data_IF_679772884719
#
_entry.id   IF_679772884719
#
_cell.length_a   1.000
_cell.length_b   1.000
_cell.length_c   1.000
_cell.angle_alpha   90.00
_cell.angle_beta   90.00
_cell.angle_gamma   90.00
#
_symmetry.space_group_name_H-M   'P 1'
#
loop_
_entity.id
_entity.type
_entity.pdbx_description
1 polymer ?
#
# COMPACT_ATOMS: atom_id res chain seq x y z
N UNK A 1 57.01 8.44 39.56
CA UNK A 1 56.92 7.21 38.71
C UNK A 1 55.40 7.05 38.50
N UNK A 2 55.03 7.50 39.91
CA UNK A 2 53.60 6.95 40.11
C UNK A 2 52.05 7.28 39.18
N UNK A 3 52.55 8.40 39.29
CA UNK A 3 51.80 9.63 38.33
C UNK A 3 51.68 9.21 36.84
N UNK A 4 52.45 8.31 36.17
CA UNK A 4 52.75 8.47 35.10
C UNK A 4 52.30 7.18 34.40
N UNK A 5 52.49 6.14 35.03
CA UNK A 5 51.97 4.82 35.47
C UNK A 5 50.14 4.70 35.23
N UNK A 6 49.96 5.93 36.23
CA UNK A 6 48.00 5.92 36.25
C UNK A 6 47.53 6.51 35.14
N UNK A 7 48.57 7.59 34.45
CA UNK A 7 48.20 8.17 33.37
C UNK A 7 47.86 6.97 31.89
N UNK A 8 49.24 6.26 31.77
CA UNK A 8 48.96 5.16 30.85
C UNK A 8 47.60 4.41 30.91
N UNK A 9 47.66 3.76 32.34
CA UNK A 9 46.25 3.07 32.58
C UNK A 9 45.03 3.55 32.25
N UNK A 10 44.80 4.87 32.57
CA UNK A 10 43.56 5.89 32.20
C UNK A 10 43.12 5.90 30.42
N UNK A 11 44.33 6.07 29.90
CA UNK A 11 44.41 6.26 28.40
C UNK A 11 44.36 4.68 27.90
N UNK A 12 45.09 3.68 28.19
CA UNK A 12 44.85 2.20 27.62
C UNK A 12 42.98 2.30 27.97
N UNK A 13 42.87 2.27 29.03
CA UNK A 13 41.61 2.17 29.21
C UNK A 13 40.44 3.02 28.50
N UNK A 14 40.52 3.98 28.26
CA UNK A 14 39.49 4.28 27.63
C UNK A 14 39.97 4.08 26.02
N UNK A 15 41.04 3.85 25.34
CA UNK A 15 41.02 3.39 23.86
C UNK A 15 40.26 1.61 23.74
N UNK A 16 40.51 1.35 24.56
CA UNK A 16 39.69 -0.01 24.77
C UNK A 16 37.89 0.00 24.60
N UNK A 17 37.84 1.17 25.48
CA UNK A 17 36.29 1.20 25.46
C UNK A 17 35.39 2.03 24.45
N UNK A 18 36.46 2.80 23.77
CA UNK A 18 36.31 3.44 22.38
C UNK A 18 36.61 2.60 21.30
N UNK A 19 37.26 1.66 21.33
CA UNK A 19 37.60 0.93 20.31
C UNK A 19 36.88 -0.88 19.74
N UNK A 20 35.08 -0.84 20.90
CA UNK A 20 34.58 -1.79 20.85
C UNK A 20 33.18 -0.79 20.04
N UNK A 21 33.07 -1.11 18.60
CA UNK A 21 31.40 -0.50 18.24
C UNK A 21 30.68 -1.47 18.87
N UNK A 22 29.84 -1.18 19.61
CA UNK A 22 29.02 -1.88 19.93
C UNK A 22 27.56 -1.85 19.17
N UNK A 23 27.53 -1.33 17.72
CA UNK A 23 26.83 -0.99 17.19
C UNK A 23 25.85 -2.07 16.06
N UNK A 24 25.33 -2.70 16.36
CA UNK A 24 24.90 -4.24 16.27
C UNK A 24 24.15 -3.78 15.19
N UNK A 25 24.14 -3.74 13.78
CA UNK A 25 23.55 -4.13 12.74
C UNK A 25 23.14 -5.30 12.49
N UNK A 26 21.97 -5.25 12.80
CA UNK A 26 20.62 -6.58 12.28
C UNK A 26 21.12 -6.20 11.24
N UNK A 27 21.68 -7.28 10.15
CA UNK A 27 21.85 -7.91 8.83
C UNK A 27 20.20 -7.89 8.17
N UNK A 28 19.12 -8.53 9.26
CA UNK A 28 17.73 -9.22 8.22
C UNK A 28 17.13 -7.21 7.55
N UNK A 29 17.15 -6.69 8.67
CA UNK A 29 16.06 -5.79 8.03
C UNK A 29 16.69 -4.70 7.29
N UNK A 30 15.79 -4.32 6.39
CA UNK A 30 16.37 -3.08 4.96
C UNK A 30 15.93 -1.68 5.71
N UNK A 31 17.81 -1.03 5.22
CA UNK A 31 17.67 0.27 6.32
C UNK A 31 16.39 0.93 5.48
N UNK A 32 16.02 1.73 6.31
CA UNK A 32 15.26 2.82 5.22
C UNK A 32 15.80 3.57 4.42
N UNK A 33 17.06 3.97 4.53
CA UNK A 33 17.85 4.83 3.82
C UNK A 33 17.96 4.09 2.18
N UNK A 34 18.15 2.81 2.23
CA UNK A 34 18.28 1.99 1.15
C UNK A 34 16.95 1.87 0.26
N UNK A 35 16.03 2.43 0.71
CA UNK A 35 14.44 2.75 0.29
C UNK A 35 14.93 4.17 -1.05
N UNK A 36 15.73 5.04 -0.41
CA UNK A 36 15.55 6.34 -1.23
C UNK A 36 16.60 6.50 -2.47
N UNK A 37 17.05 4.62 -2.23
CA UNK A 37 17.92 5.03 -3.21
C UNK A 37 17.14 4.51 -4.69
N UNK A 38 17.43 5.51 -5.98
CA UNK A 38 16.15 5.07 -7.59
C UNK A 38 16.26 3.73 -7.85
N UNK A 39 16.75 3.01 -7.90
CA UNK A 39 17.38 1.46 -7.57
C UNK A 39 16.06 0.76 -7.24
N UNK A 40 16.04 1.27 -5.90
CA UNK A 40 15.10 0.54 -5.31
C UNK A 40 13.60 0.91 -5.35
N UNK A 41 13.42 1.79 -6.11
CA UNK A 41 11.96 2.35 -6.15
C UNK A 41 10.58 1.43 -6.54
N UNK A 42 11.39 0.81 -7.96
CA UNK A 42 10.59 -0.21 -8.72
C UNK A 42 10.12 -1.25 -8.23
N UNK A 43 11.10 -2.00 -7.19
CA UNK A 43 10.93 -2.75 -6.53
C UNK A 43 9.70 -2.46 -5.45
N UNK A 44 9.93 -1.63 -4.66
CA UNK A 44 8.68 -0.80 -3.77
C UNK A 44 7.87 -0.76 -4.42
N UNK A 45 7.27 -0.26 -5.19
CA UNK A 45 6.24 -0.02 -6.42
C UNK A 45 5.50 -1.37 -6.04
N UNK A 46 6.47 -2.41 -6.44
CA UNK A 46 6.03 -3.74 -6.73
C UNK A 46 5.69 -4.28 -5.67
N UNK A 47 5.60 -4.27 -4.22
CA UNK A 47 5.80 -4.25 -2.80
C UNK A 47 4.09 -3.67 -2.44
N UNK A 48 4.19 -2.30 -3.15
CA UNK A 48 2.72 -1.91 -3.03
C UNK A 48 1.55 -2.50 -3.53
N UNK A 49 2.29 -3.15 -4.87
CA UNK A 49 1.63 -3.98 -5.93
C UNK A 49 0.77 -5.28 -4.83
N UNK A 50 2.12 -5.92 -4.52
CA UNK A 50 1.98 -7.17 -3.75
C UNK A 50 0.89 -7.16 -2.44
N UNK A 51 1.07 -6.01 -1.59
CA UNK A 51 0.08 -5.80 -0.37
C UNK A 51 -1.14 -5.61 -0.92
N UNK A 52 -1.36 -4.94 -1.85
CA UNK A 52 -3.21 -4.75 -2.41
C UNK A 52 -3.61 -5.93 -3.16
N UNK A 53 -2.69 -6.58 -3.29
CA UNK A 53 -3.38 -8.09 -4.17
C UNK A 53 -3.67 -9.04 -2.67
N UNK A 54 -3.00 -9.40 -2.00
CA UNK A 54 -3.44 -10.06 -0.67
C UNK A 54 -4.43 -9.21 0.05
N UNK A 55 -4.47 -8.22 -0.23
CA UNK A 55 -5.40 -7.37 1.08
C UNK A 55 -6.58 -7.47 -0.38
N UNK A 56 -6.65 -7.45 -1.34
CA UNK A 56 -8.02 -8.08 -2.09
C UNK A 56 -8.24 -9.39 -2.15
N UNK A 57 -7.85 -10.37 -1.76
CA UNK A 57 -7.72 -11.80 -1.75
C UNK A 57 -8.59 -11.89 -0.57
N UNK A 58 -8.13 -11.25 0.23
CA UNK A 58 -8.91 -11.49 1.67
C UNK A 58 -10.37 -11.06 1.82
N UNK A 59 -10.31 -9.77 1.13
CA UNK A 59 -11.94 -8.87 1.10
C UNK A 59 -12.97 -10.13 -0.15
N UNK A 60 -12.28 -10.96 -1.39
CA UNK A 60 -12.98 -11.56 -1.99
C UNK A 60 -12.89 -12.90 -1.74
N UNK A 61 -12.26 -13.38 -0.94
CA UNK A 61 -12.40 -14.61 -0.40
C UNK A 61 -13.43 -14.61 0.74
N UNK A 62 -13.39 -13.55 1.51
CA UNK A 62 -14.79 -13.46 2.91
C UNK A 62 -15.92 -12.64 2.75
N UNK A 63 -16.13 -12.14 1.56
CA UNK A 63 -17.49 -11.74 0.90
C UNK A 63 -17.91 -12.50 -0.02
N UNK A 64 -17.35 -13.30 -0.84
CA UNK A 64 -17.64 -14.63 -1.07
C UNK A 64 -18.35 -15.51 -0.69
N UNK A 65 -17.66 -15.79 0.51
CA UNK A 65 -18.11 -16.69 1.91
C UNK A 65 -19.56 -16.14 2.09
N UNK A 66 -19.60 -14.83 2.88
CA UNK A 66 -20.81 -14.07 3.06
C UNK A 66 -22.03 -13.82 2.50
N UNK A 67 -21.51 -13.63 0.93
CA UNK A 67 -22.59 -13.85 -0.50
C UNK A 67 -23.34 -15.16 -0.87
N UNK A 68 -22.45 -15.76 -0.15
CA UNK A 68 -22.68 -17.28 -0.83
C UNK A 68 -22.29 -17.65 -2.41
N UNK A 69 -21.17 -17.65 -2.64
CA UNK A 69 -20.69 -17.34 -3.89
C UNK A 69 -19.75 -18.92 -3.98
N UNK A 70 -18.74 -18.53 -2.70
CA UNK A 70 -18.34 -19.58 -2.23
C UNK A 70 -18.21 -20.40 -1.23
N UNK A 71 -18.43 -21.97 -1.42
CA UNK A 71 -18.59 -22.66 0.50
C UNK A 71 -17.38 -23.78 0.23
N UNK A 72 -17.45 -23.59 1.25
CA UNK A 72 -16.32 -24.81 1.91
C UNK A 72 -16.65 -26.67 1.53
N UNK A 73 -15.91 -26.69 0.93
CA UNK A 73 -16.07 -28.38 0.17
C UNK A 73 -15.61 -29.63 1.55
N UNK A 74 -16.15 -29.84 2.42
CA UNK A 74 -15.02 -30.63 3.57
C UNK A 74 -13.57 -30.26 3.96
N UNK A 75 -13.02 -29.36 3.61
CA UNK A 75 -11.75 -29.09 4.48
C UNK A 75 -11.94 -29.14 5.80
N UNK A 76 -10.91 -29.54 6.09
CA UNK A 76 -10.42 -29.49 7.93
C UNK A 76 -10.68 -28.03 8.33
N UNK A 77 -11.36 -27.30 9.45
CA UNK A 77 -11.16 -25.79 9.60
C UNK A 77 -11.94 -24.98 8.30
N UNK A 78 -12.40 -25.52 7.17
CA UNK A 78 -13.32 -24.95 6.16
C UNK A 78 -11.97 -23.87 5.91
N UNK A 79 -10.58 -24.14 5.48
CA UNK A 79 -10.14 -22.99 5.15
C UNK A 79 -10.31 -21.54 5.38
N UNK A 80 -10.17 -21.44 6.87
CA UNK A 80 -10.34 -20.59 7.60
C UNK A 80 -11.90 -19.33 7.42
N UNK A 81 -12.61 -20.48 6.85
CA UNK A 81 -14.50 -19.67 6.77
C UNK A 81 -14.74 -19.50 7.89
N UNK A 82 -15.37 -19.10 8.84
CA UNK A 82 -16.04 -19.47 10.18
C UNK A 82 -17.69 -19.88 9.97
N UNK A 83 -18.33 -20.27 10.75
CA UNK A 83 -19.76 -20.96 10.46
C UNK A 83 -20.25 -19.73 10.30
N UNK A 84 -20.31 -18.48 10.84
CA UNK A 84 -21.08 -17.14 10.97
C UNK A 84 -21.01 -16.74 9.65
N UNK A 85 -19.59 -16.55 9.09
CA UNK A 85 -19.67 -16.21 7.71
C UNK A 85 -20.58 -17.30 6.53
N UNK A 86 -20.71 -18.47 7.24
CA UNK A 86 -21.46 -19.37 6.00
C UNK A 86 -23.05 -19.02 5.79
N UNK A 87 -23.32 -18.49 7.26
CA UNK A 87 -24.68 -18.05 7.37
C UNK A 87 -24.76 -16.54 6.98
N UNK A 88 -23.98 -15.75 6.50
CA UNK A 88 -23.87 -14.65 5.82
C UNK A 88 -23.83 -13.73 7.17
N UNK A 89 -23.31 -14.13 8.45
CA UNK A 89 -22.74 -13.15 8.89
C UNK A 89 -21.37 -12.49 9.46
N UNK A 90 -21.12 -11.44 8.97
CA UNK A 90 -20.11 -10.43 9.86
C UNK A 90 -19.44 -10.53 11.33
N UNK A 91 -19.01 -11.01 11.97
CA UNK A 91 -18.95 -10.80 13.53
C UNK A 91 -18.01 -9.73 13.90
N UNK A 92 -17.60 -8.68 14.70
CA UNK A 92 -16.32 -7.93 15.11
C UNK A 92 -15.79 -9.03 16.60
N UNK A 93 -15.08 -9.92 15.84
CA UNK A 93 -13.74 -11.17 16.65
C UNK A 93 -12.30 -11.01 15.96
N UNK A 94 -11.13 -11.43 16.68
CA UNK A 94 -10.09 -11.55 16.08
C UNK A 94 -10.20 -12.14 14.69
N UNK A 95 -10.77 -13.50 14.35
CA UNK A 95 -10.84 -14.05 13.28
C UNK A 95 -11.40 -12.80 11.73
N UNK A 96 -11.86 -12.02 12.25
CA UNK A 96 -12.78 -10.87 11.59
C UNK A 96 -11.83 -9.90 11.39
N UNK A 97 -10.88 -9.05 12.48
CA UNK A 97 -10.47 -7.88 12.48
C UNK A 97 -8.89 -7.39 11.68
N UNK A 98 -8.91 -9.18 11.47
CA UNK A 98 -7.40 -9.17 11.37
C UNK A 98 -7.15 -8.97 9.52
N UNK A 99 -8.31 -8.89 8.75
CA UNK A 99 -8.03 -8.08 7.40
C UNK A 99 -8.04 -6.27 7.54
N UNK A 100 -8.16 -5.33 8.92
CA UNK A 100 -7.49 -3.95 8.42
C UNK A 100 -6.29 -4.02 8.11
N UNK A 101 -5.51 -4.41 8.98
CA UNK A 101 -4.25 -4.13 8.68
C UNK A 101 -3.30 -4.36 7.61
N UNK A 102 -3.48 -5.55 6.60
CA UNK A 102 -3.43 -5.65 5.32
C UNK A 102 -3.49 -4.28 4.23
N UNK A 103 -4.75 -4.02 4.41
CA UNK A 103 -5.48 -3.12 3.54
C UNK A 103 -4.68 -2.06 3.59
N UNK A 104 -4.79 -1.46 5.20
CA UNK A 104 -4.08 -0.41 5.67
C UNK A 104 -2.45 -0.03 5.41
N UNK A 105 -1.59 -0.96 5.61
CA UNK A 105 -0.47 -1.44 4.98
C UNK A 105 -0.26 -1.14 3.29
N UNK A 106 -1.19 -2.06 2.87
CA UNK A 106 -1.42 -1.67 1.38
C UNK A 106 -1.21 -0.41 0.76
N UNK A 107 -2.23 0.65 1.26
CA UNK A 107 -2.17 1.79 1.51
C UNK A 107 -1.23 2.78 1.93
N UNK A 108 -0.46 2.64 2.66
CA UNK A 108 0.62 3.54 3.24
C UNK A 108 1.84 3.09 2.46
N UNK A 109 1.90 1.91 2.16
CA UNK A 109 3.17 1.78 1.79
C UNK A 109 2.72 2.66 -0.24
N UNK A 110 1.90 2.11 -0.63
CA UNK A 110 1.33 3.12 -1.77
C UNK A 110 1.86 4.53 -1.53
N UNK A 111 1.02 5.25 -0.57
CA UNK A 111 1.01 6.39 -0.76
C UNK A 111 2.54 7.06 -0.18
N UNK A 112 3.43 6.15 0.70
CA UNK A 112 4.59 6.72 1.23
C UNK A 112 5.69 6.70 0.52
N UNK A 113 5.41 5.64 -0.42
CA UNK A 113 6.53 5.31 -1.83
C UNK A 113 6.29 6.25 -2.55
N UNK A 114 4.91 6.84 -3.03
CA UNK A 114 5.39 8.29 -3.91
C UNK A 114 5.83 8.94 -3.32
N UNK A 115 5.48 9.58 -1.99
CA UNK A 115 5.89 10.75 -1.50
C UNK A 115 7.70 10.48 -1.45
N UNK A 116 7.95 9.65 -1.25
CA UNK A 116 9.57 9.17 -0.65
C UNK A 116 10.29 9.06 -2.58
N UNK A 117 9.36 8.98 -3.47
CA UNK A 117 9.87 9.15 -5.13
C UNK A 117 10.37 10.42 -5.29
N UNK A 118 9.24 10.96 -5.35
CA UNK A 118 8.96 12.77 -5.14
C UNK A 118 10.21 13.41 -4.60
N UNK A 119 10.79 13.03 -2.95
CA UNK A 119 10.97 13.68 -2.33
C UNK A 119 12.74 13.36 -3.15
N UNK A 120 13.23 12.23 -3.54
CA UNK A 120 14.72 11.70 -3.49
C UNK A 120 15.24 12.09 -5.49
N UNK A 121 13.83 12.19 -6.30
CA UNK A 121 14.29 12.90 -7.87
C UNK A 121 14.39 14.08 -8.11
N UNK A 122 15.73 14.00 -8.94
CA UNK A 122 15.96 15.86 -9.00
C UNK A 122 15.28 16.27 -10.48
N UNK A 123 14.02 17.09 -9.94
CA UNK A 123 12.68 17.45 -10.94
C UNK A 123 11.55 16.68 -10.38
N UNK A 124 10.58 16.38 -11.38
CA UNK A 124 9.27 16.00 -11.27
C UNK A 124 9.18 14.68 -11.52
N UNK A 125 8.34 13.72 -11.16
CA UNK A 125 7.93 12.77 -11.07
C UNK A 125 7.40 12.27 -12.50
N UNK A 126 6.74 13.07 -13.19
CA UNK A 126 6.13 12.85 -14.57
C UNK A 126 6.85 12.07 -15.45
N UNK A 127 6.25 11.20 -15.75
CA UNK A 127 6.79 9.94 -16.33
C UNK A 127 7.22 8.87 -16.26
N UNK A 128 7.74 8.97 -14.35
CA UNK A 128 8.49 8.29 -13.85
C UNK A 128 7.51 6.94 -13.36
N UNK A 129 8.11 5.59 -13.71
CA UNK A 129 7.13 4.29 -13.59
C UNK A 129 7.14 4.15 -12.43
N UNK A 130 7.87 4.16 -11.48
CA UNK A 130 7.66 3.75 -10.06
C UNK A 130 6.31 4.85 -9.22
N UNK A 131 7.05 5.98 -9.21
CA UNK A 131 5.84 6.89 -9.01
C UNK A 131 4.53 6.71 -9.70
N UNK A 132 4.24 6.99 -10.91
CA UNK A 132 3.29 6.38 -11.30
C UNK A 132 1.92 5.26 -10.96
N UNK A 133 3.11 4.20 -10.41
CA UNK A 133 2.74 3.02 -10.86
C UNK A 133 2.27 2.57 -9.16
N UNK A 134 2.92 3.98 -7.99
CA UNK A 134 2.88 3.82 -6.43
C UNK A 134 1.28 4.83 -6.57
N UNK A 135 1.09 5.79 -7.23
CA UNK A 135 0.03 6.44 -7.14
C UNK A 135 -1.16 5.67 -7.61
N UNK A 136 -1.01 4.95 -8.77
CA UNK A 136 -2.15 3.46 -9.02
C UNK A 136 -2.37 2.87 -7.89
N UNK A 137 -1.55 2.59 -7.40
CA UNK A 137 -1.89 1.46 -6.30
C UNK A 137 -2.57 1.75 -4.98
N UNK A 138 -1.93 2.95 -4.43
CA UNK A 138 -2.65 4.54 -3.71
C UNK A 138 -4.44 4.24 -4.35
N UNK A 139 -4.14 4.85 -5.22
CA UNK A 139 -6.17 4.93 -5.62
C UNK A 139 -6.58 3.71 -5.35
N UNK A 140 -6.04 2.58 -5.72
CA UNK A 140 -6.75 1.18 -5.89
C UNK A 140 -6.96 0.38 -4.07
N UNK A 141 -5.94 1.23 -3.51
CA UNK A 141 -5.82 0.30 -2.19
C UNK A 141 -7.04 0.98 -1.28
N UNK A 142 -7.16 2.68 -1.29
CA UNK A 142 -8.22 3.37 -0.68
C UNK A 142 -9.40 3.48 -1.68
N UNK A 143 -9.45 2.80 -2.62
CA UNK A 143 -10.77 2.51 -3.22
C UNK A 143 -10.91 0.83 -2.94
N UNK A 144 -10.54 0.47 -2.41
CA UNK A 144 -10.94 -0.96 -1.45
C UNK A 144 -10.95 -0.89 -0.41
N UNK A 145 -10.12 -0.20 0.61
CA UNK A 145 -10.89 0.52 1.86
C UNK A 145 -12.21 1.00 1.73
N UNK A 146 -12.66 2.09 0.87
CA UNK A 146 -13.70 2.54 0.94
C UNK A 146 -15.04 1.92 0.91
N UNK A 147 -14.88 0.84 -0.58
CA UNK A 147 -15.90 -0.11 -0.46
C UNK A 147 -16.47 -1.15 0.56
N UNK A 148 -15.15 -1.13 1.48
CA UNK A 148 -15.97 -1.93 2.21
C UNK A 148 -15.52 -1.84 4.01
N UNK A 149 -14.97 -0.81 4.20
CA UNK A 149 -15.21 -0.20 5.85
C UNK A 149 -15.80 1.23 5.85
N UNK A 150 -16.69 1.13 6.81
CA UNK A 150 -17.65 1.85 7.43
C UNK A 150 -16.66 3.29 7.45
N UNK A 151 -15.60 2.98 8.14
CA UNK A 151 -15.08 4.41 9.00
C UNK A 151 -13.73 4.24 8.28
N UNK A 152 -13.09 5.80 8.53
CA UNK A 152 -11.92 5.92 7.81
C UNK A 152 -10.87 6.47 8.92
N UNK A 153 -9.46 5.83 9.34
CA UNK A 153 -8.71 6.00 9.98
C UNK A 153 -7.27 6.16 9.23
N UNK A 154 -7.18 7.88 9.15
CA UNK A 154 -5.18 7.64 8.48
C UNK A 154 -4.13 8.25 9.10
N UNK A 155 -3.54 7.43 9.40
CA UNK A 155 -2.30 7.52 9.77
C UNK A 155 -2.41 7.93 11.07
N UNK A 156 -3.12 7.34 11.91
CA UNK A 156 -3.22 7.48 13.39
C UNK A 156 -4.04 8.61 14.18
N UNK A 157 -4.75 8.95 13.26
CA UNK A 157 -5.53 10.18 13.03
C UNK A 157 -6.87 10.36 13.98
N UNK A 158 -8.32 10.96 13.89
CA UNK A 158 -9.34 10.49 14.40
C UNK A 158 -10.05 9.69 13.37
N UNK A 159 -11.02 9.02 13.98
CA UNK A 159 -12.04 8.78 13.23
C UNK A 159 -12.73 9.40 12.02
N UNK A 160 -13.19 8.98 10.77
CA UNK A 160 -13.56 9.85 9.73
C UNK A 160 -14.47 8.98 9.34
N UNK A 161 -16.00 8.95 8.34
CA UNK A 161 -16.16 8.84 7.69
C UNK A 161 -15.90 8.00 6.43
N UNK A 162 -16.52 6.62 5.87
CA UNK A 162 -15.67 5.72 4.67
C UNK A 162 -15.39 6.54 3.34
N UNK A 163 -15.89 7.45 3.03
CA UNK A 163 -16.21 8.24 1.87
C UNK A 163 -14.55 8.83 1.57
N UNK A 164 -14.14 9.44 2.89
CA UNK A 164 -12.94 9.80 2.96
C UNK A 164 -12.07 8.95 1.79
N UNK A 165 -12.19 7.86 2.21
CA UNK A 165 -11.08 6.70 1.42
C UNK A 165 -11.62 6.88 -0.24
N UNK A 166 -12.84 6.48 -0.48
CA UNK A 166 -13.16 6.61 -1.50
C UNK A 166 -12.63 8.44 -2.27
N UNK A 167 -12.92 9.82 -1.67
CA UNK A 167 -12.32 10.71 -2.22
C UNK A 167 -10.89 10.89 -2.16
N UNK A 168 -9.93 10.30 -1.67
CA UNK A 168 -8.30 9.83 -1.26
C UNK A 168 -8.11 8.99 -2.86
N UNK A 169 -9.10 8.26 -2.91
CA UNK A 169 -8.58 6.90 -3.99
C UNK A 169 -8.88 8.12 -5.52
N UNK A 170 -9.79 8.79 -5.83
CA UNK A 170 -10.17 9.65 -6.66
C UNK A 170 -8.79 10.76 -6.93
N UNK A 171 -8.47 11.39 -5.58
CA UNK A 171 -7.51 11.86 -6.08
C UNK A 171 -6.10 11.29 -6.15
N UNK A 172 -5.31 10.16 -5.81
CA UNK A 172 -4.77 9.34 -6.23
C UNK A 172 -4.57 8.92 -7.57
N UNK A 173 -5.47 8.78 -8.63
CA UNK A 173 -5.54 8.26 -9.37
C UNK A 173 -6.08 9.34 -10.33
N UNK A 174 -5.95 10.37 -9.68
CA UNK A 174 -6.06 11.53 -10.85
C UNK A 174 -4.03 11.86 -10.89
N UNK A 175 -3.59 11.77 -10.06
CA UNK A 175 -2.11 11.76 -9.41
C UNK A 175 -1.38 10.90 -10.43
N UNK A 176 -1.84 9.51 -10.43
CA UNK A 176 -1.84 8.57 -11.71
C UNK A 176 -1.79 9.31 -13.12
N UNK A 177 -2.89 9.40 -13.17
CA UNK A 177 -2.85 9.77 -14.54
C UNK A 177 -2.06 10.69 -15.06
N UNK A 178 -2.15 12.50 -14.16
CA UNK A 178 -0.97 13.27 -14.51
C UNK A 178 0.35 12.33 -14.22
N UNK A 179 1.00 11.95 -13.71
CA UNK A 179 2.22 11.35 -13.03
C UNK A 179 2.66 10.46 -14.91
N UNK A 180 1.69 9.52 -15.29
CA UNK A 180 1.83 8.46 -16.13
C UNK A 180 1.60 9.25 -17.38
N UNK A 181 0.75 10.51 -17.80
CA UNK A 181 0.48 11.16 -18.73
C UNK A 181 1.70 11.22 -20.19
N UNK A 182 2.86 11.97 -19.18
CA UNK A 182 3.54 12.44 -20.22
C UNK A 182 4.57 11.14 -20.63
N UNK A 183 4.45 9.81 -20.24
CA UNK A 183 5.16 8.79 -20.87
C UNK A 183 3.97 7.82 -21.38
N UNK A 184 4.44 7.29 -23.17
CA UNK A 184 3.82 6.33 -23.69
C UNK A 184 3.43 5.12 -22.94
N UNK A 185 4.83 4.75 -22.54
CA UNK A 185 5.04 3.33 -22.04
C UNK A 185 4.07 2.74 -20.93
N UNK A 186 3.67 4.20 -20.47
CA UNK A 186 2.61 3.86 -19.46
C UNK A 186 1.18 4.29 -19.70
N UNK A 187 0.87 4.23 -20.85
CA UNK A 187 -0.61 4.68 -20.99
C UNK A 187 -1.13 3.33 -20.59
N UNK A 188 -1.03 2.17 -20.35
CA UNK A 188 -1.69 1.40 -19.33
C UNK A 188 -2.16 1.31 -17.72
N UNK A 189 -1.25 2.23 -17.30
CA UNK A 189 -1.41 3.07 -16.21
C UNK A 189 -2.37 4.06 -15.97
N UNK A 190 -2.44 5.01 -16.92
CA UNK A 190 -3.01 5.53 -17.42
C UNK A 190 -4.85 5.47 -17.37
N UNK A 191 -4.91 4.09 -18.62
CA UNK A 191 -6.22 3.88 -18.36
C UNK A 191 -6.99 2.60 -17.01
N UNK A 192 -5.81 2.10 -16.29
CA UNK A 192 -6.17 1.45 -14.83
C UNK A 192 -6.21 2.39 -14.20
N UNK A 193 -5.66 3.97 -14.07
CA UNK A 193 -6.30 4.98 -13.35
C UNK A 193 -7.38 5.11 -13.63
N UNK A 194 -7.98 5.66 -14.91
CA UNK A 194 -9.30 6.02 -15.21
C UNK A 194 -10.76 4.65 -14.86
N UNK A 195 -10.08 3.54 -14.93
CA UNK A 195 -11.19 2.28 -14.74
C UNK A 195 -10.89 2.43 -13.03
N UNK A 196 -10.29 2.73 -12.27
CA UNK A 196 -10.75 2.88 -11.06
C UNK A 196 -11.12 4.42 -10.69
N UNK A 197 -10.69 5.13 -11.38
CA UNK A 197 -12.00 6.31 -10.86
C UNK A 197 -13.08 6.46 -11.19
N UNK A 198 -13.58 5.96 -12.24
CA UNK A 198 -14.95 5.47 -12.30
C UNK A 198 -15.98 4.88 -12.04
N UNK A 199 -14.87 3.73 -11.35
CA UNK A 199 -15.44 2.80 -10.06
C UNK A 199 -15.48 3.98 -8.56
N UNK A 200 -14.76 4.69 -8.23
CA UNK A 200 -14.53 5.36 -6.92
C UNK A 200 -16.26 7.02 -7.59
N UNK A 201 -16.20 7.14 -8.67
CA UNK A 201 -16.46 8.33 -8.97
C UNK A 201 -18.48 7.49 -8.64
N UNK A 202 -18.50 6.68 -9.33
CA UNK A 202 -19.77 5.81 -9.23
C UNK A 202 -20.39 5.49 -8.07
N UNK A 203 -19.10 4.94 -6.82
CA UNK A 203 -19.63 5.26 -5.58
C UNK A 203 -20.03 6.19 -4.48
N UNK A 204 -19.24 7.08 -5.30
CA UNK A 204 -19.44 8.19 -4.81
C UNK A 204 -20.64 9.27 -4.96
N UNK A 205 -21.43 9.00 -6.22
CA UNK A 205 -23.02 9.00 -6.84
C UNK A 205 -22.58 10.26 -7.98
N UNK A 206 -20.90 10.34 -8.04
CA UNK A 206 -21.14 11.20 -9.65
C UNK A 206 -21.20 10.26 -10.64
N UNK A 207 -22.39 10.39 -11.28
CA UNK A 207 -22.24 8.94 -12.77
C UNK A 207 -22.04 9.82 -13.84
N UNK A 208 -22.09 10.96 -13.79
CA UNK A 208 -21.53 11.83 -15.15
C UNK A 208 -20.05 11.96 -15.14
N UNK A 209 -19.22 11.94 -13.93
CA UNK A 209 -17.97 11.85 -13.92
C UNK A 209 -17.84 10.47 -14.07
N UNK A 210 -18.52 9.69 -13.70
CA UNK A 210 -18.07 7.85 -13.70
C UNK A 210 -18.09 7.39 -15.51
N UNK A 211 -18.92 8.06 -16.35
CA UNK A 211 -19.06 7.75 -17.66
C UNK A 211 -17.82 8.51 -18.31
N UNK A 212 -17.55 9.38 -17.73
CA UNK A 212 -16.56 10.04 -18.67
C UNK A 212 -15.09 9.30 -18.37
N UNK A 213 -14.62 8.97 -17.28
CA UNK A 213 -13.72 8.20 -16.80
C UNK A 213 -13.47 6.59 -17.58
N UNK A 214 -14.63 6.36 -17.55
CA UNK A 214 -15.54 4.92 -18.39
C UNK A 214 -15.11 4.77 -19.98
N UNK A 215 -15.04 5.56 -20.58
CA UNK A 215 -15.34 6.08 -22.01
C UNK A 215 -13.43 5.95 -22.38
N UNK A 216 -12.63 6.55 -21.44
CA UNK A 216 -11.13 6.61 -21.81
C UNK A 216 -10.81 4.69 -21.81
N UNK A 217 -11.17 3.90 -21.42
CA UNK A 217 -10.83 2.63 -21.02
C UNK A 217 -11.49 1.69 -22.32
N UNK A 218 -10.71 1.25 -23.20
CA UNK A 218 -11.23 0.11 -24.05
C UNK A 218 -11.72 -1.37 -23.51
N UNK A 219 -12.96 -1.54 -24.29
CA UNK A 219 -13.89 -2.71 -23.80
C UNK A 219 -12.49 -4.15 -23.96
N UNK A 220 -11.62 -4.18 -24.75
CA UNK A 220 -10.56 -5.36 -24.32
C UNK A 220 -9.64 -5.26 -23.75
N UNK A 221 -9.67 -3.98 -22.64
CA UNK A 221 -8.37 -3.96 -21.78
C UNK A 221 -8.12 -4.64 -20.39
N UNK A 222 -6.95 -5.05 -20.37
CA UNK A 222 -6.56 -5.96 -19.44
C UNK A 222 -5.39 -5.44 -18.85
N UNK A 223 -5.24 -5.20 -17.63
CA UNK A 223 -3.90 -4.16 -17.15
C UNK A 223 -3.36 -5.67 -16.33
N UNK A 224 -2.36 -5.90 -17.23
CA UNK A 224 -1.13 -7.09 -16.58
C UNK A 224 -0.06 -6.57 -15.84
N UNK A 225 -0.23 -7.14 -14.42
CA UNK A 225 0.71 -6.83 -13.39
C UNK A 225 2.03 -7.52 -13.89
N UNK A 226 3.40 -6.88 -14.37
CA UNK A 226 4.64 -6.65 -14.62
C UNK A 226 5.44 -7.41 -13.62
#
# INVERSE_FOLDING_TARGET
MTIMRNAIAVLAVAVVAGGCDFEVQNPGPTPDSFLDNPEAHQAYANGAALELMDALNQVAYTTSAVTRELFPAGSTSSFGISASQQVGRLLFDDEHADSWTPHQRSRYIAESGFERFSAQREGNVNGYRPAAEAALWAGYANRLLGENWCEAVIDGGSVQPGDVWLERAEEWFTTAIQVASSNPDLAHVVTAAHAGRASVRAFLGDWAGAMQDAAEVPDDFVFQLG
#
